data_IF_297373278716
#
_entry.id   IF_297373278716
#
_cell.length_a   1.000
_cell.length_b   1.000
_cell.length_c   1.000
_cell.angle_alpha   90.00
_cell.angle_beta   90.00
_cell.angle_gamma   90.00
#
_symmetry.space_group_name_H-M   'P 1'
#
loop_
_entity.id
_entity.type
_entity.pdbx_description
1 polymer ?
#
# COMPACT_ATOMS: atom_id res chain seq x y z
N UNK A 1 51.72 10.07 -25.26
CA UNK A 1 51.11 11.34 -25.13
C UNK A 1 50.08 10.46 -25.21
N UNK A 2 48.62 9.28 -24.72
CA UNK A 2 47.59 9.02 -25.17
C UNK A 2 46.62 9.11 -24.48
N UNK A 3 45.61 8.88 -24.50
CA UNK A 3 44.07 8.70 -24.04
C UNK A 3 43.12 9.63 -23.09
N UNK A 4 42.53 10.61 -24.26
CA UNK A 4 41.42 11.89 -23.51
C UNK A 4 40.35 10.49 -23.47
N UNK A 5 39.65 10.23 -22.22
CA UNK A 5 38.50 9.54 -21.95
C UNK A 5 37.48 10.34 -22.16
N UNK A 6 36.56 10.17 -23.63
CA UNK A 6 35.68 10.43 -23.15
C UNK A 6 34.57 10.25 -22.22
N UNK A 7 34.07 10.76 -21.32
CA UNK A 7 32.67 10.38 -20.88
C UNK A 7 31.58 10.38 -21.28
N UNK A 8 30.86 9.77 -21.87
CA UNK A 8 29.35 9.53 -22.32
C UNK A 8 28.10 9.76 -21.65
N UNK A 9 27.72 10.81 -21.10
CA UNK A 9 26.29 10.68 -20.52
C UNK A 9 25.30 9.89 -20.97
N UNK A 10 24.76 9.13 -20.69
CA UNK A 10 23.68 8.36 -20.94
C UNK A 10 22.21 9.24 -19.75
N UNK A 11 21.85 9.98 -20.47
CA UNK A 11 20.63 10.71 -19.87
C UNK A 11 19.41 9.79 -20.76
N UNK A 12 18.86 8.93 -20.46
CA UNK A 12 17.46 7.90 -20.68
C UNK A 12 16.55 8.81 -20.63
N UNK A 13 16.26 9.92 -21.67
CA UNK A 13 14.74 10.40 -21.68
C UNK A 13 13.52 9.42 -21.47
N UNK A 14 12.45 9.44 -20.78
CA UNK A 14 11.35 8.68 -21.47
C UNK A 14 10.19 9.71 -20.90
N UNK A 15 9.84 10.16 -21.90
CA UNK A 15 8.84 10.58 -22.14
C UNK A 15 7.56 10.58 -22.86
N UNK A 16 6.40 10.56 -22.52
CA UNK A 16 4.85 10.37 -23.61
C UNK A 16 4.63 8.61 -23.61
N UNK A 17 3.33 8.22 -23.37
CA UNK A 17 2.31 9.19 -23.87
C UNK A 17 1.47 8.34 -23.16
N UNK A 18 0.28 9.24 -22.63
CA UNK A 18 -1.10 9.19 -21.75
C UNK A 18 -2.17 10.18 -22.60
N UNK A 19 -2.79 9.70 -23.70
CA UNK A 19 -3.90 9.92 -24.04
C UNK A 19 -5.18 9.21 -24.27
N UNK A 20 -6.25 8.75 -23.51
CA UNK A 20 -7.22 8.38 -23.46
C UNK A 20 -8.34 9.04 -23.69
N UNK A 21 -9.33 8.52 -24.63
CA UNK A 21 -10.52 8.91 -24.79
C UNK A 21 -11.83 8.70 -23.87
N UNK A 22 -12.42 9.65 -23.55
CA UNK A 22 -13.34 9.69 -22.87
C UNK A 22 -14.88 9.65 -23.80
N UNK A 23 -15.59 8.22 -23.63
CA UNK A 23 -16.74 7.81 -24.29
C UNK A 23 -17.82 7.63 -22.72
N UNK A 24 -18.95 8.85 -23.18
CA UNK A 24 -19.64 8.78 -21.98
C UNK A 24 -20.79 7.74 -21.98
N UNK A 25 -20.20 6.85 -20.94
CA UNK A 25 -21.47 5.49 -20.41
C UNK A 25 -22.30 6.16 -19.25
N UNK A 26 -23.56 6.07 -19.40
CA UNK A 26 -24.77 6.46 -18.79
C UNK A 26 -24.02 5.66 -17.18
N UNK A 27 -24.01 5.84 -15.99
CA UNK A 27 -23.61 5.01 -14.59
C UNK A 27 -24.65 4.14 -14.65
N UNK A 28 -23.82 3.03 -14.54
CA UNK A 28 -24.40 1.60 -14.00
C UNK A 28 -24.78 2.13 -12.71
N UNK A 29 -25.24 1.94 -11.55
CA UNK A 29 -25.54 1.80 -9.98
C UNK A 29 -24.35 1.37 -9.67
N UNK A 30 -23.41 1.92 -9.40
CA UNK A 30 -21.78 1.23 -8.63
C UNK A 30 -21.94 0.45 -7.29
N UNK A 31 -21.98 -0.75 -8.32
CA UNK A 31 -21.64 -2.20 -7.45
C UNK A 31 -20.56 -1.53 -6.71
N UNK A 32 -20.06 -1.11 -5.54
CA UNK A 32 -19.20 -0.13 -4.85
C UNK A 32 -18.23 -1.56 -4.77
N UNK A 33 -17.27 -1.06 -5.18
CA UNK A 33 -15.70 -1.77 -5.68
C UNK A 33 -15.31 -2.12 -4.16
N UNK A 34 -14.79 -3.29 -3.43
CA UNK A 34 -14.79 -3.37 -2.41
C UNK A 34 -13.43 -4.02 -2.21
N UNK A 35 -12.22 -3.49 -1.67
CA UNK A 35 -10.78 -4.41 -1.50
C UNK A 35 -11.14 -5.00 0.14
N UNK A 36 -10.35 -5.84 0.14
CA UNK A 36 -9.90 -6.27 1.88
C UNK A 36 -8.87 -6.19 1.82
N UNK A 37 -8.77 -5.27 3.37
CA UNK A 37 -7.51 -5.39 4.34
C UNK A 37 -7.39 -5.49 5.50
N UNK A 38 -6.51 -6.03 5.97
CA UNK A 38 -5.90 -5.59 7.49
C UNK A 38 -6.27 -4.68 8.21
N UNK A 39 -6.91 -4.94 9.41
CA UNK A 39 -6.65 -3.81 10.31
C UNK A 39 -6.99 -4.93 12.00
N UNK A 40 -5.41 -4.29 12.52
CA UNK A 40 -5.60 -5.34 13.94
C UNK A 40 -5.36 -6.74 14.01
N UNK A 41 -5.00 -7.35 12.88
CA UNK A 41 -4.59 -8.83 12.24
C UNK A 41 -6.18 -9.16 12.10
N UNK A 42 -7.22 -8.39 11.72
CA UNK A 42 -8.07 -9.36 11.12
C UNK A 42 -8.72 -8.78 10.04
N UNK A 43 -9.80 -9.18 8.94
CA UNK A 43 -9.07 -8.61 7.63
C UNK A 43 -11.23 -8.09 7.57
N UNK A 44 -10.89 -6.88 7.22
CA UNK A 44 -11.79 -6.00 7.01
C UNK A 44 -12.27 -5.70 5.59
N UNK A 45 -13.38 -4.86 5.14
CA UNK A 45 -13.48 -4.77 3.18
C UNK A 45 -13.63 -3.15 3.74
N UNK A 46 -12.59 -2.61 2.65
CA UNK A 46 -12.35 -1.40 2.31
C UNK A 46 -13.60 -0.80 1.33
N UNK A 47 -14.48 0.02 1.20
CA UNK A 47 -15.51 0.42 0.67
C UNK A 47 -15.16 1.56 -0.28
N UNK A 48 -14.49 1.30 -1.82
CA UNK A 48 -13.99 2.50 -2.69
C UNK A 48 -15.47 3.76 -3.24
N UNK A 49 -15.48 4.28 -2.41
CA UNK A 49 -16.75 5.67 -2.53
C UNK A 49 -16.40 5.60 -4.05
N UNK A 50 -17.81 6.02 -4.92
CA UNK A 50 -17.86 6.19 -6.49
C UNK A 50 -17.91 7.63 -5.97
N UNK A 51 -16.70 8.23 -6.64
CA UNK A 51 -16.27 9.58 -7.51
C UNK A 51 -16.86 10.68 -6.19
N UNK A 52 -17.36 10.79 -4.34
CA UNK A 52 -18.01 11.31 -3.79
C UNK A 52 -17.04 11.53 -2.42
N UNK A 53 -15.77 12.29 -3.16
CA UNK A 53 -14.77 12.67 -1.95
C UNK A 53 -15.57 13.42 -0.86
N UNK A 54 -15.27 12.92 0.58
CA UNK A 54 -15.16 14.29 1.52
C UNK A 54 -14.52 15.46 1.48
N UNK A 55 -14.96 16.36 1.91
CA UNK A 55 -13.93 17.45 2.29
C UNK A 55 -12.87 17.09 3.00
N UNK A 56 -11.36 17.93 3.07
CA UNK A 56 -10.32 17.70 3.55
C UNK A 56 -10.01 18.01 4.79
N UNK A 57 -11.40 17.87 5.96
CA UNK A 57 -11.09 18.38 6.94
C UNK A 57 -10.44 17.59 8.24
N UNK A 58 -10.91 15.93 7.59
CA UNK A 58 -10.07 14.91 8.75
C UNK A 58 -8.93 14.77 8.76
N UNK A 59 -8.50 14.20 10.04
CA UNK A 59 -6.97 13.33 10.47
C UNK A 59 -6.65 12.47 9.04
N UNK A 60 -5.59 12.79 7.69
CA UNK A 60 -5.02 11.86 7.10
C UNK A 60 -4.58 10.63 8.11
N UNK A 61 -5.21 9.15 7.66
CA UNK A 61 -4.37 8.01 8.53
C UNK A 61 -3.89 7.37 7.44
N UNK A 62 -2.40 6.96 7.84
CA UNK A 62 -2.27 6.09 6.97
C UNK A 62 -2.61 4.69 6.16
N UNK A 63 -2.64 4.32 5.17
CA UNK A 63 -2.84 3.28 4.27
C UNK A 63 -1.46 2.36 4.02
N UNK A 64 -1.04 1.67 4.48
CA UNK A 64 0.09 0.97 4.41
C UNK A 64 -0.40 -0.11 3.16
N UNK A 65 0.95 -0.36 2.51
CA UNK A 65 0.79 -1.52 0.93
C UNK A 65 2.05 -2.29 1.42
N UNK A 66 1.32 -3.34 1.78
CA UNK A 66 2.79 -4.59 2.00
C UNK A 66 2.58 -5.60 0.79
N UNK A 67 3.60 -6.59 1.19
CA UNK A 67 3.52 -7.81 0.30
C UNK A 67 2.50 -8.41 0.23
N UNK A 68 2.32 -9.32 -0.09
CA UNK A 68 0.87 -10.20 -0.17
C UNK A 68 1.34 -10.82 0.96
N UNK A 69 0.35 -11.70 2.20
CA UNK A 69 0.69 -12.38 3.38
C UNK A 69 0.61 -13.37 2.97
N UNK A 70 -0.39 -13.97 1.23
CA UNK A 70 -0.33 -15.25 0.96
C UNK A 70 -0.14 -14.98 -0.57
N UNK A 71 1.13 -15.33 -1.03
CA UNK A 71 1.49 -14.88 -2.33
C UNK A 71 0.83 -15.66 -3.65
N UNK A 72 0.37 -16.73 -3.25
CA UNK A 72 -0.76 -17.47 -3.63
C UNK A 72 -2.51 -16.33 -4.16
N UNK A 73 -2.96 -16.09 -3.17
CA UNK A 73 -4.26 -15.55 -2.83
C UNK A 73 -3.79 -14.16 -2.26
N UNK A 74 -3.60 -12.83 -3.10
CA UNK A 74 -3.09 -11.65 -2.40
C UNK A 74 -4.71 -10.89 -2.37
N UNK A 75 -5.07 -10.77 -1.28
CA UNK A 75 -6.17 -9.77 -1.06
C UNK A 75 -6.68 -9.04 -2.56
N UNK A 76 -5.89 -7.93 -2.94
CA UNK A 76 -6.68 -7.62 -3.92
C UNK A 76 -5.97 -8.08 -5.25
N UNK A 77 -7.23 -8.95 -5.92
CA UNK A 77 -6.57 -9.11 -7.58
C UNK A 77 -6.68 -8.69 -8.65
N UNK A 78 -6.08 -7.05 -8.15
CA UNK A 78 -5.82 -6.40 -9.33
C UNK A 78 -7.04 -5.59 -9.77
N UNK A 79 -8.03 -5.51 -9.79
CA UNK A 79 -9.42 -4.72 -10.28
C UNK A 79 -9.34 -3.17 -9.76
N UNK A 80 -8.86 -2.95 -8.74
CA UNK A 80 -9.37 -1.65 -8.29
C UNK A 80 -8.39 -0.74 -7.50
N UNK A 81 -6.44 -1.15 -8.31
CA UNK A 81 -6.07 -0.56 -8.19
C UNK A 81 -4.48 -0.46 -7.15
N UNK A 82 -4.65 -1.13 -6.57
CA UNK A 82 -3.31 -1.55 -5.81
C UNK A 82 -2.43 -3.19 -6.14
N UNK A 83 -2.95 -3.86 -7.31
CA UNK A 83 -1.98 -4.42 -7.58
C UNK A 83 -2.67 -5.79 -6.95
N UNK A 84 -1.60 -6.59 -6.85
CA UNK A 84 -1.30 -7.89 -6.28
C UNK A 84 -0.16 -7.60 -4.84
N UNK A 85 -1.10 -6.51 -4.56
CA UNK A 85 -1.00 -6.38 -2.65
C UNK A 85 -1.95 -6.56 -1.56
N UNK A 86 -1.72 -6.67 -0.15
CA UNK A 86 -2.06 -6.83 0.58
C UNK A 86 -2.39 -5.17 1.05
N UNK A 87 -3.21 -4.79 2.05
CA UNK A 87 -3.55 -3.29 2.83
C UNK A 87 -3.51 -3.56 4.16
N UNK A 88 -3.19 -2.70 4.49
CA UNK A 88 -3.17 -2.38 6.14
C UNK A 88 -3.29 -0.89 6.53
N UNK A 89 -4.74 -0.80 7.34
CA UNK A 89 -4.98 0.40 7.84
C UNK A 89 -5.55 0.51 9.00
N UNK A 90 -5.43 1.50 9.93
CA UNK A 90 -5.74 1.96 11.36
C UNK A 90 -7.37 1.65 11.02
N UNK A 91 -8.37 0.37 11.44
CA UNK A 91 -9.56 0.24 11.81
C UNK A 91 -9.60 0.75 13.70
N UNK A 92 -10.56 1.55 13.42
CA UNK A 92 -11.24 1.67 14.88
C UNK A 92 -12.64 1.01 14.90
N UNK A 93 -12.88 0.38 15.46
CA UNK A 93 -14.12 -0.81 15.83
C UNK A 93 -15.03 0.33 15.95
N UNK A 94 -15.78 0.72 15.09
CA UNK A 94 -17.34 1.02 15.57
C UNK A 94 -18.25 0.24 14.43
N UNK A 95 -18.41 -0.85 14.88
CA UNK A 95 -19.86 -1.79 14.33
C UNK A 95 -20.75 -1.44 14.06
N UNK A 96 -20.96 -1.32 12.73
CA UNK A 96 -21.91 -1.37 12.32
C UNK A 96 -22.37 0.11 11.39
N UNK A 97 -21.21 1.03 11.74
CA UNK A 97 -21.08 2.28 11.13
C UNK A 97 -19.58 2.44 10.17
N UNK A 98 -19.47 2.32 8.85
CA UNK A 98 -19.07 2.82 8.07
C UNK A 98 -18.33 4.36 8.56
N UNK A 99 -16.82 3.57 8.81
CA UNK A 99 -15.99 5.27 8.92
C UNK A 99 -15.53 5.68 7.90
N UNK A 100 -15.51 6.71 7.81
CA UNK A 100 -15.00 7.60 6.18
C UNK A 100 -13.83 8.49 7.16
N UNK A 101 -12.85 8.45 6.31
CA UNK A 101 -11.75 8.65 6.56
C UNK A 101 -11.07 9.24 5.61
N UNK A 102 -9.72 9.90 5.50
CA UNK A 102 -9.01 10.63 4.61
C UNK A 102 -7.46 9.43 4.89
N UNK A 103 -7.56 8.57 3.91
CA UNK A 103 -6.22 7.60 3.84
C UNK A 103 -5.34 8.12 2.89
N UNK A 104 -3.83 7.79 3.39
CA UNK A 104 -2.36 8.21 2.57
C UNK A 104 -1.77 6.90 2.47
N UNK A 105 -1.82 6.62 1.08
CA UNK A 105 -0.79 5.46 0.79
C UNK A 105 0.51 5.83 1.11
N UNK A 106 0.78 4.55 1.66
CA UNK A 106 2.54 4.73 2.49
C UNK A 106 2.48 3.45 1.72
N UNK A 107 4.04 2.70 1.17
CA UNK A 107 4.28 1.23 0.75
C UNK A 107 5.80 1.18 1.38
N UNK A 108 5.26 0.07 2.15
CA UNK A 108 6.29 -0.85 3.06
C UNK A 108 7.50 -1.50 2.52
N UNK A 109 8.29 -1.29 2.29
CA UNK A 109 10.04 -1.53 1.96
C UNK A 109 10.49 -1.97 2.96
N UNK A 110 11.94 -2.60 2.98
CA UNK A 110 13.15 -3.25 3.40
C UNK A 110 13.57 -1.65 3.80
N UNK A 111 13.93 -1.47 5.02
CA UNK A 111 14.59 -0.34 5.73
C UNK A 111 15.96 -0.68 6.29
N UNK A 112 16.55 -0.03 6.93
CA UNK A 112 18.42 0.36 7.15
C UNK A 112 18.99 -0.72 7.81
N UNK A 113 18.25 -1.12 8.47
CA UNK A 113 18.22 -2.87 10.00
C UNK A 113 17.43 -3.53 9.16
N UNK A 114 16.62 -3.78 7.90
CA UNK A 114 16.13 -4.70 7.27
C UNK A 114 16.95 -5.71 6.91
N UNK A 115 17.23 -6.64 6.79
CA UNK A 115 18.04 -8.00 6.15
C UNK A 115 16.86 -8.87 5.44
N UNK A 116 16.69 -8.89 4.59
CA UNK A 116 16.09 -10.44 3.89
C UNK A 116 16.06 -12.01 4.34
N UNK A 117 15.27 -12.26 4.77
CA UNK A 117 15.43 -13.62 5.49
C UNK A 117 15.65 -13.92 6.47
N UNK A 118 16.48 -13.04 7.18
CA UNK A 118 16.86 -12.34 8.21
C UNK A 118 16.34 -11.98 9.66
N UNK A 119 15.47 -10.99 9.33
CA UNK A 119 14.93 -10.64 10.05
C UNK A 119 13.66 -9.71 9.13
N UNK A 120 13.43 -9.58 8.28
CA UNK A 120 12.37 -9.51 7.46
C UNK A 120 11.96 -10.43 6.38
N UNK A 121 10.95 -10.80 5.77
CA UNK A 121 10.15 -11.35 4.98
C UNK A 121 9.63 -10.68 3.65
N UNK A 122 10.63 -10.50 2.55
CA UNK A 122 10.48 -9.62 1.33
C UNK A 122 9.57 -10.62 0.09
N UNK A 123 9.11 -9.85 -0.51
CA UNK A 123 8.27 -10.53 -2.28
C UNK A 123 8.15 -9.16 -2.90
N UNK A 124 9.38 -9.65 -4.05
CA UNK A 124 9.63 -8.28 -5.24
C UNK A 124 7.70 -8.32 -5.51
N UNK A 125 7.48 -7.26 -5.56
CA UNK A 125 6.43 -6.56 -6.52
C UNK A 125 6.11 -7.29 -8.20
N UNK A 126 5.42 -7.78 -8.38
CA UNK A 126 4.74 -8.97 -9.47
C UNK A 126 5.00 -7.92 -10.75
N UNK A 127 4.25 -6.70 -10.06
CA UNK A 127 4.50 -5.14 -11.61
C UNK A 127 6.10 -4.79 -11.96
N UNK A 128 6.67 -4.28 -10.66
CA UNK A 128 7.82 -3.36 -10.39
C UNK A 128 9.25 -3.59 -10.30
N UNK A 129 9.13 -5.06 -9.66
CA UNK A 129 10.35 -5.80 -9.16
C UNK A 129 10.40 -5.26 -7.53
N UNK A 130 10.02 -4.21 -7.44
CA UNK A 130 10.20 -3.57 -6.34
C UNK A 130 9.98 -4.53 -4.88
N UNK A 131 10.65 -4.15 -3.71
CA UNK A 131 10.96 -5.07 -3.01
C UNK A 131 9.82 -4.51 -1.51
N UNK A 132 8.94 -5.59 -1.48
CA UNK A 132 7.75 -5.20 -0.45
C UNK A 132 8.06 -6.33 0.75
N UNK A 133 7.89 -5.68 2.00
CA UNK A 133 7.54 -6.33 3.11
C UNK A 133 6.32 -6.96 3.51
N UNK A 134 6.21 -8.21 4.13
CA UNK A 134 4.88 -8.68 4.22
C UNK A 134 4.77 -9.04 6.00
N UNK A 135 6.14 -9.48 6.38
CA UNK A 135 6.51 -9.62 8.45
C UNK A 135 8.10 -8.94 8.43
N UNK A 136 7.95 -8.95 9.60
CA UNK A 136 9.43 -8.62 10.51
C UNK A 136 9.39 -9.29 11.90
N UNK A 137 10.64 -9.88 12.41
CA UNK A 137 10.77 -10.23 13.51
C UNK A 137 11.02 -8.47 14.60
N UNK A 138 9.78 -8.56 14.72
CA UNK A 138 9.86 -6.97 15.31
C UNK A 138 10.23 -7.03 17.31
N UNK A 139 9.95 -8.09 17.54
CA UNK A 139 10.37 -8.48 19.29
C UNK A 139 11.68 -9.06 18.80
N UNK A 140 12.51 -9.44 17.97
CA UNK A 140 13.78 -10.16 18.32
C UNK A 140 13.72 -11.18 18.64
N UNK A 141 12.64 -12.18 18.35
CA UNK A 141 12.73 -13.35 19.18
C UNK A 141 13.33 -14.38 17.80
N UNK A 142 13.48 -13.98 16.58
CA UNK A 142 13.74 -14.68 15.57
C UNK A 142 12.77 -15.43 14.71
N UNK A 143 11.41 -15.09 14.78
CA UNK A 143 10.04 -15.89 13.84
C UNK A 143 9.26 -13.71 13.58
N UNK A 144 8.98 -14.07 12.04
CA UNK A 144 8.51 -13.29 11.71
C UNK A 144 6.95 -12.82 12.06
N UNK A 145 6.77 -11.67 12.06
CA UNK A 145 5.66 -11.11 12.85
C UNK A 145 4.41 -10.38 11.55
N UNK A 146 3.63 -10.90 11.36
CA UNK A 146 2.88 -10.56 10.14
C UNK A 146 2.67 -8.99 10.09
N UNK A 147 2.75 -8.35 9.52
CA UNK A 147 2.36 -6.76 9.30
C UNK A 147 1.08 -6.59 9.06
N UNK A 148 0.09 -7.34 9.74
CA UNK A 148 -1.29 -6.81 9.34
C UNK A 148 -2.09 -5.93 10.62
N UNK A 149 -1.19 -4.98 11.00
CA UNK A 149 -1.87 -4.17 12.17
C UNK A 149 -0.95 -2.62 11.86
N UNK A 150 -1.18 -1.92 11.75
CA UNK A 150 -0.58 -0.42 11.73
C UNK A 150 0.10 -0.32 13.27
N UNK A 151 -0.09 -0.80 14.23
CA UNK A 151 1.00 -1.17 15.30
C UNK A 151 2.68 -1.98 14.64
N UNK A 152 2.16 -3.21 14.04
CA UNK A 152 2.88 -3.79 14.11
C UNK A 152 4.05 -3.15 12.89
N UNK A 153 3.55 -1.96 12.07
CA UNK A 153 4.49 -1.73 10.69
C UNK A 153 4.50 -0.70 11.39
N UNK A 154 4.33 -0.08 12.44
CA UNK A 154 4.89 1.35 13.16
C UNK A 154 6.05 0.80 13.67
N UNK A 155 5.97 0.08 14.54
CA UNK A 155 6.52 -0.83 15.68
C UNK A 155 8.15 -1.36 14.67
N UNK A 156 7.76 -1.76 13.18
CA UNK A 156 8.99 -2.26 12.45
C UNK A 156 9.51 -1.18 11.90
N UNK A 157 8.70 -0.22 11.51
CA UNK A 157 9.41 0.84 11.09
C UNK A 157 10.29 1.89 12.14
N UNK A 158 9.97 1.77 13.48
CA UNK A 158 10.41 2.56 14.62
C UNK A 158 11.88 1.99 14.75
N UNK A 159 11.61 -0.10 14.47
CA UNK A 159 13.32 -0.58 14.88
C UNK A 159 14.03 -0.50 13.74
N UNK A 160 13.67 0.24 12.24
CA UNK A 160 14.41 0.39 11.16
C UNK A 160 14.35 -0.61 10.40
N UNK A 161 13.59 -1.75 10.54
CA UNK A 161 13.64 -3.29 9.90
C UNK A 161 12.70 -2.95 8.43
N UNK A 162 11.51 -1.90 8.55
CA UNK A 162 11.12 -1.27 7.52
C UNK A 162 11.11 0.10 6.88
N UNK A 163 11.84 0.46 5.63
CA UNK A 163 10.82 1.98 5.49
C UNK A 163 9.47 2.61 5.11
N UNK A 164 8.91 3.71 5.39
CA UNK A 164 7.44 3.59 4.71
C UNK A 164 7.88 4.62 3.53
N UNK A 165 7.44 4.55 2.41
CA UNK A 165 7.27 5.21 1.54
C UNK A 165 5.78 5.96 0.75
N UNK A 166 5.80 7.69 0.77
CA UNK A 166 5.06 7.73 -0.13
C UNK A 166 5.20 7.99 -1.37
N UNK A 167 4.41 7.33 -2.57
CA UNK A 167 4.95 7.61 -3.84
C UNK A 167 4.35 8.45 -4.36
N UNK A 168 5.19 9.86 -4.38
CA UNK A 168 4.72 10.87 -5.36
C UNK A 168 6.17 11.60 -5.39
N UNK A 169 6.67 11.84 -6.74
CA UNK A 169 7.81 13.52 -6.32
C UNK A 169 7.32 14.30 -6.34
N UNK A 170 7.73 14.95 -5.05
CA UNK A 170 7.35 16.67 -4.56
C UNK A 170 6.63 16.04 -3.20
N UNK A 171 6.42 14.98 -2.53
CA UNK A 171 6.05 15.14 -1.12
C UNK A 171 4.77 15.05 -0.64
N UNK A 172 3.13 15.07 -1.82
CA UNK A 172 2.33 14.92 -0.84
C UNK A 172 1.72 13.49 -1.29
N UNK A 173 1.09 13.06 -0.39
CA UNK A 173 0.42 11.67 -0.04
C UNK A 173 -0.35 11.39 -1.36
N UNK A 174 -0.30 9.94 -1.59
CA UNK A 174 -2.22 9.82 -2.85
C UNK A 174 -2.99 9.43 -1.70
N UNK A 175 -4.01 10.77 -1.45
CA UNK A 175 -4.81 10.59 -0.74
C UNK A 175 -6.70 10.25 -1.00
N UNK A 176 -6.90 9.36 -0.09
CA UNK A 176 -8.39 9.06 -0.64
C UNK A 176 -8.75 8.91 0.07
N UNK A 177 -10.43 8.75 -0.08
CA UNK A 177 -11.47 8.43 1.55
C UNK A 177 -11.49 7.14 1.03
N UNK A 178 -11.26 6.45 2.74
CA UNK A 178 -11.45 4.98 2.64
C UNK A 178 -12.43 4.44 3.71
N UNK A 179 -13.81 4.57 3.57
CA UNK A 179 -14.91 3.75 4.35
C UNK A 179 -14.61 2.56 4.18
N UNK A 180 -14.59 2.10 5.77
CA UNK A 180 -14.78 0.70 6.31
C UNK A 180 -15.57 0.07 6.89
N UNK A 181 -16.01 -1.04 6.44
CA UNK A 181 -17.18 -1.61 6.82
C UNK A 181 -16.49 -3.38 7.53
N UNK A 182 -16.83 -3.89 8.55
CA UNK A 182 -16.52 -5.07 9.01
C UNK A 182 -16.78 -5.92 8.67
N UNK A 183 -16.03 -7.49 8.15
CA UNK A 183 -16.60 -8.01 7.30
C UNK A 183 -17.44 -9.28 8.59
N UNK A 184 -18.51 -9.18 8.50
CA UNK A 184 -18.97 -10.37 9.30
C UNK A 184 -19.32 -11.65 8.33
N UNK A 185 -18.18 -12.36 9.50
CA UNK A 185 -18.22 -13.81 8.61
C UNK A 185 -19.55 -14.23 8.37
N UNK A 186 -19.99 -14.31 6.84
CA UNK A 186 -21.38 -14.93 7.00
C UNK A 186 -20.85 -16.64 7.06
#
# INVERSE_FOLDING_TARGET
MAGVRAAGFVMCAIAAAFAVAWGTVAPAAALGSAERVWGNGTEWQLLMPGNSSPPLKDKTQPFYVIAPIDPANPQSAGRWGFGPHDSVMNVRPRQGTDTTGMCAMVVVVPGPNGVPGGNIDVIPDPNTGAPLVRAADVDGDGVFDLLTSTATVETAAHAGLVALFQPLPGGSAVAFTCPVRHMVHE
#
